data_IF_719114311849
#
_entry.id   IF_719114311849
#
_cell.length_a   1.000
_cell.length_b   1.000
_cell.length_c   1.000
_cell.angle_alpha   90.00
_cell.angle_beta   90.00
_cell.angle_gamma   90.00
#
_symmetry.space_group_name_H-M   'P 1'
#
loop_
_entity.id
_entity.type
_entity.pdbx_description
1 polymer ?
#
# COMPACT_ATOMS: atom_id res chain seq x y z
N UNK A 1 33.44 -39.20 -36.18
CA UNK A 1 33.45 -37.64 -36.56
C UNK A 1 32.13 -37.45 -37.40
N UNK A 2 30.65 -36.90 -36.37
CA UNK A 2 29.45 -36.95 -37.85
C UNK A 2 28.91 -35.55 -37.84
N UNK A 3 29.09 -34.76 -38.78
CA UNK A 3 29.14 -33.26 -39.09
C UNK A 3 27.20 -33.33 -38.88
N UNK A 4 26.59 -32.58 -37.89
CA UNK A 4 25.18 -32.35 -38.10
C UNK A 4 25.19 -31.03 -38.55
N UNK A 5 24.56 -31.06 -40.07
CA UNK A 5 24.31 -30.06 -40.60
C UNK A 5 22.44 -30.17 -40.39
N UNK A 6 21.95 -29.17 -39.92
CA UNK A 6 20.62 -29.17 -39.27
C UNK A 6 20.04 -27.65 -40.30
N UNK A 7 20.02 -27.90 -41.42
CA UNK A 7 19.60 -26.61 -42.39
C UNK A 7 17.36 -26.82 -42.32
N UNK A 8 17.34 -26.20 -41.01
CA UNK A 8 16.24 -25.96 -41.56
C UNK A 8 15.30 -24.63 -41.47
N UNK A 9 15.27 -24.36 -43.01
CA UNK A 9 14.31 -23.11 -43.94
C UNK A 9 13.10 -23.24 -43.54
N UNK A 10 12.65 -22.29 -42.93
CA UNK A 10 11.20 -22.00 -42.60
C UNK A 10 11.09 -20.96 -43.27
N UNK A 11 10.84 -20.89 -44.64
CA UNK A 11 9.93 -19.98 -44.79
C UNK A 11 8.56 -19.43 -44.48
N UNK A 12 8.96 -18.73 -43.65
CA UNK A 12 7.56 -17.92 -42.53
C UNK A 12 6.96 -16.88 -43.94
N UNK A 13 5.73 -16.78 -44.94
CA UNK A 13 5.21 -15.89 -45.27
C UNK A 13 4.87 -14.11 -44.25
N UNK A 14 5.31 -13.12 -44.68
CA UNK A 14 5.17 -12.21 -44.34
C UNK A 14 3.78 -11.91 -44.36
N UNK A 15 2.84 -11.91 -43.51
CA UNK A 15 1.86 -10.84 -43.46
C UNK A 15 2.11 -9.70 -42.76
N UNK A 16 2.39 -8.49 -43.91
CA UNK A 16 2.31 -6.76 -42.94
C UNK A 16 1.19 -6.40 -42.59
N UNK A 17 1.17 -6.73 -41.65
CA UNK A 17 -0.05 -5.79 -40.66
C UNK A 17 0.41 -4.50 -40.14
N UNK A 18 0.96 -3.20 -41.25
CA UNK A 18 0.90 -2.39 -40.76
C UNK A 18 -0.12 -1.55 -39.93
N UNK A 19 -0.08 -1.51 -38.48
CA UNK A 19 -0.27 -0.96 -37.47
C UNK A 19 0.68 0.13 -36.90
N UNK A 20 0.13 1.46 -37.20
CA UNK A 20 1.11 2.33 -36.66
C UNK A 20 0.93 2.32 -34.90
N UNK A 21 2.03 1.84 -33.87
CA UNK A 21 2.52 2.34 -33.17
C UNK A 21 3.31 1.76 -32.76
N UNK A 22 4.57 2.22 -31.71
CA UNK A 22 5.68 1.60 -31.26
C UNK A 22 5.21 -0.02 -30.48
N UNK A 23 5.25 -0.37 -31.27
CA UNK A 23 5.37 -2.24 -31.08
C UNK A 23 6.96 -2.86 -30.57
N UNK A 24 7.47 -3.82 -30.16
CA UNK A 24 8.89 -4.52 -30.13
C UNK A 24 9.26 -4.56 -31.07
N UNK A 25 10.74 -4.43 -31.10
CA UNK A 25 11.78 -4.44 -32.17
C UNK A 25 11.13 -5.65 -33.01
N UNK A 26 11.64 -5.82 -34.24
CA UNK A 26 10.84 -7.03 -34.96
C UNK A 26 12.51 -8.04 -34.61
N UNK A 27 12.46 -9.21 -34.75
CA UNK A 27 13.05 -10.17 -34.45
C UNK A 27 13.88 -10.06 -36.11
N UNK A 28 15.44 -10.99 -35.54
CA UNK A 28 15.94 -11.02 -36.83
C UNK A 28 17.34 -11.80 -36.30
N UNK A 29 17.35 -13.40 -36.89
CA UNK A 29 17.59 -14.24 -35.87
C UNK A 29 18.56 -14.95 -37.23
N UNK A 30 19.51 -14.10 -37.60
CA UNK A 30 20.51 -14.88 -38.69
C UNK A 30 21.78 -15.46 -38.09
N UNK A 31 21.92 -15.26 -36.33
CA UNK A 31 23.07 -15.98 -35.77
C UNK A 31 22.39 -16.59 -34.58
N UNK A 32 23.69 -17.90 -34.19
CA UNK A 32 23.12 -18.74 -32.80
C UNK A 32 22.58 -17.48 -31.73
N UNK A 33 23.61 -16.54 -31.57
CA UNK A 33 23.71 -15.25 -30.54
C UNK A 33 22.56 -14.31 -30.85
N UNK A 34 22.02 -14.15 -32.07
CA UNK A 34 20.50 -13.72 -31.81
C UNK A 34 19.07 -14.52 -31.56
N UNK A 35 19.59 -15.67 -32.24
CA UNK A 35 18.19 -17.04 -31.74
C UNK A 35 18.26 -17.33 -30.24
N UNK A 36 19.55 -16.92 -29.12
CA UNK A 36 19.44 -17.53 -28.37
C UNK A 36 19.09 -16.05 -27.48
N UNK A 37 19.18 -14.80 -27.75
CA UNK A 37 18.66 -14.14 -27.27
C UNK A 37 17.36 -13.44 -27.78
N UNK A 38 16.66 -14.32 -28.84
CA UNK A 38 15.23 -14.11 -28.90
C UNK A 38 14.60 -15.13 -27.74
N UNK A 39 15.27 -16.37 -27.82
CA UNK A 39 14.68 -17.36 -26.82
C UNK A 39 14.76 -16.84 -25.78
N UNK A 40 15.91 -16.37 -25.19
CA UNK A 40 15.47 -15.61 -23.47
C UNK A 40 14.63 -14.78 -23.23
N UNK A 41 14.00 -13.80 -24.35
CA UNK A 41 13.10 -13.09 -24.31
C UNK A 41 11.80 -13.28 -24.82
N UNK A 42 11.84 -14.82 -25.14
CA UNK A 42 10.37 -15.82 -25.22
C UNK A 42 10.34 -16.34 -23.65
N UNK A 43 11.24 -16.93 -23.11
CA UNK A 43 11.42 -17.49 -21.75
C UNK A 43 10.66 -16.62 -20.60
N UNK A 44 11.28 -15.17 -20.65
CA UNK A 44 11.04 -14.39 -19.72
C UNK A 44 9.13 -13.62 -20.09
N UNK A 45 9.41 -13.82 -21.16
CA UNK A 45 7.55 -13.05 -21.66
C UNK A 45 6.67 -14.02 -20.82
N UNK A 46 6.67 -15.48 -21.05
CA UNK A 46 5.52 -16.48 -20.84
C UNK A 46 4.68 -15.82 -19.05
N UNK A 47 5.15 -15.07 -18.23
CA UNK A 47 4.50 -14.97 -17.01
C UNK A 47 3.94 -13.15 -17.08
N UNK A 48 4.28 -13.13 -18.16
CA UNK A 48 4.16 -11.38 -17.92
C UNK A 48 2.42 -11.01 -17.51
N UNK A 49 1.63 -11.96 -18.11
CA UNK A 49 0.06 -11.69 -18.64
C UNK A 49 -0.72 -11.68 -16.73
N UNK A 50 0.17 -12.72 -16.47
CA UNK A 50 -0.74 -13.48 -14.84
C UNK A 50 0.44 -12.20 -13.99
N UNK A 51 1.24 -11.76 -14.10
CA UNK A 51 2.16 -10.40 -13.77
C UNK A 51 1.13 -9.11 -13.57
N UNK A 52 0.89 -9.03 -15.00
CA UNK A 52 -0.23 -7.87 -15.00
C UNK A 52 -1.56 -8.02 -14.22
N UNK A 53 -2.20 -9.39 -14.23
CA UNK A 53 -3.34 -9.43 -13.51
C UNK A 53 -3.36 -9.37 -12.12
N UNK A 54 -1.84 -9.89 -11.04
CA UNK A 54 -1.59 -10.09 -9.96
C UNK A 54 -1.68 -8.14 -9.72
N UNK A 55 -0.57 -7.26 -10.17
CA UNK A 55 -0.84 -5.97 -10.69
C UNK A 55 -1.97 -5.31 -10.82
N UNK A 56 -3.15 -5.13 -10.80
CA UNK A 56 -4.50 -4.87 -11.06
C UNK A 56 -4.26 -4.28 -12.15
N UNK A 57 -3.64 -4.72 -13.24
CA UNK A 57 -3.42 -4.01 -14.60
C UNK A 57 -4.09 -5.12 -15.70
N UNK A 58 -5.18 -4.44 -16.21
CA UNK A 58 -6.27 -4.90 -17.43
C UNK A 58 -5.04 -5.49 -18.76
N UNK A 59 -4.76 -6.61 -18.95
CA UNK A 59 -4.17 -7.39 -20.16
C UNK A 59 -4.52 -6.62 -21.34
N UNK A 60 -5.26 -6.52 -21.75
CA UNK A 60 -6.07 -5.76 -22.96
C UNK A 60 -4.81 -4.17 -22.85
N UNK A 61 -4.10 -3.73 -22.21
CA UNK A 61 -3.18 -2.99 -22.36
C UNK A 61 -1.59 -3.75 -22.38
N UNK A 62 -1.84 -5.22 -23.07
CA UNK A 62 -0.12 -5.51 -23.15
C UNK A 62 0.65 -4.47 -23.95
N UNK A 63 -0.12 -3.86 -24.98
CA UNK A 63 0.83 -2.88 -26.08
C UNK A 63 1.44 -1.87 -25.28
N UNK A 64 0.90 -1.27 -24.62
CA UNK A 64 1.67 0.05 -23.76
C UNK A 64 1.91 -0.71 -22.72
N UNK A 65 2.16 -1.49 -21.64
CA UNK A 65 3.01 -2.47 -21.12
C UNK A 65 4.36 -2.57 -21.79
N UNK A 66 4.14 -3.24 -23.14
CA UNK A 66 5.42 -4.01 -24.40
C UNK A 66 6.58 -2.24 -24.72
N UNK A 67 5.40 -1.40 -24.95
CA UNK A 67 5.74 0.12 -25.04
C UNK A 67 7.39 0.16 -23.97
N UNK A 68 6.26 0.52 -22.67
CA UNK A 68 7.22 1.26 -21.63
C UNK A 68 8.12 0.33 -21.60
N UNK A 69 7.98 -1.42 -21.51
CA UNK A 69 9.28 -2.24 -21.10
C UNK A 69 10.01 -1.47 -22.45
N UNK A 70 10.47 -1.35 -23.88
CA UNK A 70 10.82 -1.12 -24.78
C UNK A 70 11.68 0.52 -24.59
N UNK A 71 10.89 1.38 -24.16
CA UNK A 71 11.04 2.78 -23.82
C UNK A 71 12.25 2.56 -22.36
N UNK A 72 11.75 1.95 -21.14
CA UNK A 72 12.80 1.55 -20.20
C UNK A 72 13.99 1.22 -20.44
N UNK A 73 14.00 -0.25 -21.38
CA UNK A 73 15.29 -1.08 -21.46
C UNK A 73 16.11 -0.17 -22.40
N UNK A 74 16.21 0.80 -23.48
CA UNK A 74 16.61 1.74 -24.15
C UNK A 74 17.06 2.87 -23.78
N UNK A 75 16.74 3.10 -22.28
CA UNK A 75 17.09 4.44 -21.78
C UNK A 75 18.28 4.68 -20.65
N UNK A 76 18.80 3.76 -20.77
CA UNK A 76 20.23 3.57 -19.70
C UNK A 76 20.84 4.42 -20.00
N UNK A 77 21.41 4.81 -21.23
CA UNK A 77 22.53 5.66 -22.15
C UNK A 77 21.83 6.97 -21.74
N UNK A 78 20.48 7.34 -21.92
CA UNK A 78 20.25 8.65 -21.71
C UNK A 78 19.99 9.11 -20.38
N UNK A 79 20.62 10.22 -20.02
CA UNK A 79 20.41 10.16 -18.40
C UNK A 79 18.96 11.05 -18.06
N UNK A 80 18.72 12.11 -19.10
CA UNK A 80 17.19 12.76 -18.82
C UNK A 80 15.96 11.44 -18.65
N UNK A 81 15.97 10.53 -19.32
CA UNK A 81 14.84 9.22 -20.10
C UNK A 81 15.15 8.44 -18.73
N UNK A 82 16.87 8.05 -18.06
CA UNK A 82 17.23 7.34 -17.12
C UNK A 82 16.00 8.09 -16.24
N UNK A 83 16.48 9.28 -15.67
CA UNK A 83 15.80 9.95 -14.75
C UNK A 83 14.21 10.12 -14.62
N UNK A 84 13.95 10.36 -15.56
CA UNK A 84 12.11 9.88 -15.63
C UNK A 84 11.65 9.04 -15.61
N UNK A 85 12.54 7.98 -15.91
CA UNK A 85 11.54 6.79 -15.81
C UNK A 85 11.94 6.43 -14.00
N UNK A 86 13.12 6.91 -13.75
CA UNK A 86 12.89 6.80 -11.84
C UNK A 86 11.96 7.68 -11.42
N UNK A 87 11.88 8.88 -11.57
CA UNK A 87 10.44 9.48 -11.30
C UNK A 87 9.78 8.72 -11.63
N UNK A 88 8.76 8.18 -12.43
CA UNK A 88 7.90 7.48 -12.87
C UNK A 88 7.42 6.16 -11.83
N UNK A 89 8.59 5.63 -11.45
CA UNK A 89 8.89 4.15 -10.76
C UNK A 89 8.15 4.71 -8.64
N UNK A 90 9.34 5.64 -8.43
CA UNK A 90 9.12 6.13 -7.35
C UNK A 90 7.58 6.87 -7.10
N UNK A 91 6.92 7.54 -8.25
CA UNK A 91 5.90 8.12 -8.33
C UNK A 91 4.75 7.17 -7.63
N UNK A 92 4.81 5.74 -8.73
CA UNK A 92 3.80 4.95 -8.23
C UNK A 92 3.97 4.43 -7.29
N UNK A 93 5.32 4.02 -6.81
CA UNK A 93 5.30 3.44 -5.13
C UNK A 93 5.08 4.31 -4.15
N UNK A 94 4.75 5.71 -4.03
CA UNK A 94 4.48 6.88 -3.50
C UNK A 94 3.01 6.72 -2.61
N UNK A 95 2.47 6.63 -4.19
CA UNK A 95 0.75 6.45 -4.26
C UNK A 95 0.64 5.12 -3.77
N UNK A 96 0.88 3.88 -4.26
CA UNK A 96 0.50 3.04 -2.93
C UNK A 96 1.10 3.11 -1.72
N UNK A 97 2.02 3.60 -1.20
CA UNK A 97 2.22 3.82 0.14
C UNK A 97 1.09 4.61 1.03
N UNK A 98 0.88 5.92 0.19
CA UNK A 98 -0.31 7.18 0.12
C UNK A 98 -1.94 5.73 0.75
N UNK A 99 -2.40 5.18 -0.39
CA UNK A 99 -3.48 4.67 -0.26
C UNK A 99 -3.30 3.53 0.87
N UNK A 100 -2.29 2.99 1.14
CA UNK A 100 -2.14 1.72 1.89
C UNK A 100 -1.99 1.68 3.05
N UNK A 101 -0.70 2.84 2.94
CA UNK A 101 -0.28 2.86 4.75
C UNK A 101 -0.74 4.47 5.19
N UNK A 102 -0.68 5.74 4.61
CA UNK A 102 -1.03 6.85 5.20
C UNK A 102 -2.39 7.07 5.51
N UNK A 103 -2.56 6.87 4.35
CA UNK A 103 -4.53 7.02 4.52
C UNK A 103 -4.81 5.58 5.76
N UNK A 104 -4.68 4.97 5.58
CA UNK A 104 -5.18 3.98 6.85
C UNK A 104 -4.58 3.79 8.20
N UNK A 105 -3.63 4.60 8.13
CA UNK A 105 -2.69 4.91 9.28
C UNK A 105 -3.32 6.65 10.14
N UNK A 106 -4.11 7.50 9.20
CA UNK A 106 -4.38 8.46 9.36
C UNK A 106 -6.08 8.26 9.57
N UNK A 107 -6.65 8.15 8.63
CA UNK A 107 -8.25 7.71 8.97
C UNK A 107 -8.74 6.58 8.96
N UNK A 108 -8.03 5.52 9.12
CA UNK A 108 -8.38 4.16 9.57
C UNK A 108 -9.58 3.44 8.42
N UNK A 109 -10.46 3.08 8.67
CA UNK A 109 -11.50 2.37 7.63
C UNK A 109 -11.90 3.71 7.22
N UNK A 110 -11.87 4.92 6.80
CA UNK A 110 -12.76 5.94 6.62
C UNK A 110 -12.08 6.02 5.04
N UNK A 111 -12.53 5.21 4.32
CA UNK A 111 -12.05 5.62 2.39
C UNK A 111 -12.56 6.53 1.63
N UNK A 112 -13.70 7.47 2.37
CA UNK A 112 -14.19 8.57 1.95
C UNK A 112 -12.41 9.81 2.37
N UNK A 113 -11.99 9.86 3.23
CA UNK A 113 -10.62 10.57 3.31
C UNK A 113 -9.67 10.31 2.58
N UNK A 114 -8.84 11.08 2.44
CA UNK A 114 -7.14 10.99 2.14
C UNK A 114 -6.27 11.86 1.92
N UNK A 115 -5.11 11.83 2.43
CA UNK A 115 -4.39 13.05 1.74
C UNK A 115 -4.18 13.87 0.36
N UNK A 116 -3.86 14.90 0.27
CA UNK A 116 -3.78 15.44 -1.18
C UNK A 116 -2.60 14.88 -1.48
N UNK A 117 -3.02 14.12 -2.84
CA UNK A 117 -1.55 13.76 -3.64
C UNK A 117 -0.86 14.78 -4.07
N UNK A 118 -1.85 15.81 -4.72
CA UNK A 118 -0.80 17.38 -5.58
C UNK A 118 -0.41 17.82 -4.46
N UNK A 119 -0.69 18.08 -2.98
CA UNK A 119 -0.07 18.39 -2.02
C UNK A 119 1.34 17.80 -1.62
N UNK A 120 0.73 16.83 -0.96
CA UNK A 120 2.26 15.63 -1.40
C UNK A 120 3.67 15.71 -2.21
N UNK A 121 2.85 15.61 -3.31
CA UNK A 121 4.14 15.59 -4.76
C UNK A 121 4.76 17.05 -4.78
N UNK A 122 3.70 18.56 -4.40
CA UNK A 122 4.49 19.59 -4.16
C UNK A 122 5.31 20.16 -3.15
N UNK A 123 4.80 19.24 -2.07
CA UNK A 123 6.35 19.23 -1.24
C UNK A 123 7.56 18.64 -1.01
N UNK A 124 6.96 17.50 -1.99
CA UNK A 124 8.09 16.28 -2.27
C UNK A 124 8.96 17.14 -2.89
N UNK A 125 8.76 17.54 -4.11
CA UNK A 125 9.46 18.97 -5.42
C UNK A 125 10.31 19.30 -4.57
N UNK A 126 9.70 20.36 -4.05
CA UNK A 126 10.21 21.22 -3.21
C UNK A 126 11.50 20.94 -2.83
N UNK A 127 10.91 19.77 -1.75
CA UNK A 127 12.33 19.47 -0.79
C UNK A 127 13.18 18.64 -1.60
N UNK A 128 13.19 17.95 -2.44
CA UNK A 128 14.02 17.40 -4.13
C UNK A 128 14.83 18.80 -4.35
N UNK A 129 14.48 20.16 -4.42
CA UNK A 129 14.63 21.09 -5.13
C UNK A 129 15.57 21.89 -4.17
N UNK A 130 15.55 21.24 -2.81
CA UNK A 130 16.26 22.39 -1.83
C UNK A 130 15.54 23.83 -1.56
N UNK A 131 13.78 23.69 -2.40
CA UNK A 131 13.14 25.05 -2.01
C UNK A 131 11.92 24.53 -0.80
N UNK A 132 12.46 25.14 0.69
CA UNK A 132 11.71 24.68 1.49
C UNK A 132 11.28 26.33 1.76
N UNK A 133 10.64 27.36 0.78
CA UNK A 133 10.50 28.53 1.67
C UNK A 133 8.94 28.55 1.84
N UNK A 134 7.76 27.52 1.53
CA UNK A 134 6.78 27.55 2.08
C UNK A 134 6.61 26.72 3.35
N UNK A 135 7.68 25.78 3.13
CA UNK A 135 7.65 24.68 4.88
C UNK A 135 9.02 24.19 5.19
N UNK A 136 9.67 24.86 6.28
CA UNK A 136 10.53 23.98 6.17
C UNK A 136 10.53 22.60 6.87
N UNK A 137 11.95 21.98 6.75
CA UNK A 137 12.03 20.30 7.02
C UNK A 137 11.09 20.05 8.65
N UNK A 138 11.44 21.05 9.59
CA UNK A 138 11.57 21.20 11.06
C UNK A 138 9.66 21.29 10.99
N UNK A 139 9.14 22.42 10.57
CA UNK A 139 7.81 22.58 10.79
C UNK A 139 7.12 21.47 9.90
N UNK A 140 7.49 21.00 8.83
CA UNK A 140 6.82 19.21 8.36
C UNK A 140 6.90 18.08 9.32
N UNK A 141 7.82 18.09 9.87
CA UNK A 141 8.07 17.42 10.80
C UNK A 141 7.25 17.16 12.25
N UNK A 142 7.08 18.17 12.38
CA UNK A 142 6.32 18.86 14.09
C UNK A 142 4.61 18.56 13.37
N UNK A 143 4.34 18.72 11.99
CA UNK A 143 3.12 18.94 11.81
C UNK A 143 2.55 17.21 11.49
N UNK A 144 3.57 16.74 10.67
CA UNK A 144 3.14 14.86 10.68
C UNK A 144 3.79 14.44 12.09
N UNK A 145 3.93 14.77 13.24
CA UNK A 145 4.05 13.95 14.66
C UNK A 145 1.93 14.58 15.23
N UNK A 146 1.83 15.57 15.01
CA UNK A 146 1.00 16.48 15.40
C UNK A 146 -0.34 16.16 15.20
N UNK A 147 -0.32 16.36 14.00
CA UNK A 147 -1.72 16.73 12.75
C UNK A 147 -2.52 15.30 12.58
N UNK A 148 -1.94 14.09 12.73
CA UNK A 148 -2.97 12.78 12.08
C UNK A 148 -3.01 12.38 13.43
N UNK A 149 -2.73 12.59 14.96
CA UNK A 149 -3.59 12.41 16.41
C UNK A 149 -4.72 13.22 16.20
N UNK A 150 -4.19 14.00 15.95
CA UNK A 150 -5.42 15.44 16.03
C UNK A 150 -6.92 14.96 15.14
N UNK A 151 -6.37 14.78 14.14
CA UNK A 151 -7.61 14.26 12.79
C UNK A 151 -8.07 12.85 13.54
N UNK A 152 -7.40 11.86 14.16
CA UNK A 152 -7.88 11.25 14.72
C UNK A 152 -8.64 11.42 15.92
N UNK A 153 -8.48 12.32 16.95
CA UNK A 153 -9.28 12.44 17.94
C UNK A 153 -10.08 13.10 17.15
N UNK A 154 -10.65 14.19 16.59
CA UNK A 154 -11.49 14.54 16.13
C UNK A 154 -12.76 13.20 15.34
N UNK A 155 -12.05 12.15 14.27
CA UNK A 155 -12.63 11.48 14.12
C UNK A 155 -14.10 10.21 14.91
N UNK A 156 -12.72 9.95 15.89
CA UNK A 156 -13.03 9.15 17.69
C UNK A 156 -14.13 9.99 17.93
N UNK A 157 -14.11 11.48 18.03
CA UNK A 157 -15.03 12.25 19.11
C UNK A 157 -16.54 11.96 17.95
N UNK A 158 -16.38 12.74 16.29
CA UNK A 158 -17.43 12.68 15.93
C UNK A 158 -17.95 11.00 15.85
N UNK A 159 -17.22 9.58 15.80
CA UNK A 159 -17.82 8.80 15.83
C UNK A 159 -18.40 7.89 16.91
N UNK A 160 -17.68 7.82 18.39
CA UNK A 160 -18.27 7.71 19.76
C UNK A 160 -18.28 8.53 20.12
N UNK A 161 -18.38 9.74 20.52
CA UNK A 161 -18.96 11.02 20.99
C UNK A 161 -19.94 10.97 22.07
N UNK A 162 -21.19 10.55 21.26
CA UNK A 162 -22.15 10.03 21.48
C UNK A 162 -22.17 9.13 22.59
N UNK A 163 -22.04 8.03 22.17
CA UNK A 163 -21.87 6.92 23.34
C UNK A 163 -20.71 7.31 24.38
N UNK A 164 -19.85 7.75 24.31
CA UNK A 164 -19.10 8.35 25.34
C UNK A 164 -19.68 9.11 26.28
N UNK A 165 -21.09 10.11 25.92
CA UNK A 165 -21.76 10.62 26.70
C UNK A 165 -22.62 9.68 26.80
N UNK A 166 -23.25 9.15 26.86
CA UNK A 166 -24.16 8.28 27.24
C UNK A 166 -23.67 7.39 28.26
N UNK A 167 -22.39 6.67 28.09
CA UNK A 167 -21.50 5.90 29.39
C UNK A 167 -21.13 6.63 30.32
N UNK A 168 -20.47 8.09 30.34
CA UNK A 168 -20.19 8.87 30.96
C UNK A 168 -21.35 9.32 32.10
N UNK A 169 -22.45 9.63 32.04
CA UNK A 169 -23.78 9.78 32.26
C UNK A 169 -24.07 8.33 33.22
N UNK A 170 -23.93 7.25 32.34
CA UNK A 170 -24.40 5.78 32.75
C UNK A 170 -23.72 5.51 34.31
N UNK A 171 -21.85 5.82 34.31
CA UNK A 171 -20.87 5.57 35.16
C UNK A 171 -21.21 6.53 36.13
N UNK A 172 -22.14 7.99 36.06
CA UNK A 172 -21.75 8.69 36.91
C UNK A 172 -23.12 8.77 37.71
N UNK A 173 -24.07 7.37 37.00
CA UNK A 173 -25.29 7.19 37.95
C UNK A 173 -25.10 5.89 39.16
N UNK A 174 -24.17 5.31 38.32
CA UNK A 174 -23.83 3.85 38.72
C UNK A 174 -22.72 4.20 40.42
N UNK A 175 -21.68 5.47 39.98
CA UNK A 175 -21.10 5.96 41.27
C UNK A 175 -22.03 6.24 42.70
N UNK A 176 -23.19 6.79 42.04
CA UNK A 176 -24.10 6.85 43.48
C UNK A 176 -24.80 5.95 43.71
N UNK A 177 -24.73 4.45 43.40
CA UNK A 177 -25.83 3.88 43.78
C UNK A 177 -25.53 3.14 44.80
N UNK A 178 -26.63 2.93 45.76
CA UNK A 178 -26.39 2.50 47.16
C UNK A 178 -25.46 0.89 46.83
N UNK A 179 -24.84 1.05 47.84
CA UNK A 179 -23.84 -0.87 47.83
C UNK A 179 -22.40 -0.62 46.55
N UNK A 180 -22.61 0.53 45.79
CA UNK A 180 -21.58 -0.01 44.82
C UNK A 180 -20.59 0.74 45.38
N UNK A 181 -18.89 -0.22 44.77
CA UNK A 181 -17.75 -0.16 45.82
C UNK A 181 -17.38 0.27 44.05
N UNK A 182 -16.14 1.73 44.31
CA UNK A 182 -15.39 1.79 43.01
C UNK A 182 -13.86 0.55 43.02
N UNK A 183 -13.85 0.23 42.24
CA UNK A 183 -12.04 -0.22 41.87
C UNK A 183 -11.37 0.42 41.76
N UNK A 184 -9.84 0.46 41.06
CA UNK A 184 -9.17 0.89 40.12
C UNK A 184 -9.36 1.37 38.81
N UNK A 185 -9.33 1.85 38.08
CA UNK A 185 -9.39 2.23 36.73
C UNK A 185 -11.26 2.14 36.29
N UNK A 186 -11.94 2.66 36.78
CA UNK A 186 -12.93 3.27 36.75
C UNK A 186 -14.19 1.81 36.61
N UNK A 187 -13.97 1.05 36.86
CA UNK A 187 -14.27 -0.23 37.58
C UNK A 187 -15.40 -0.42 38.50
N UNK A 188 -16.68 -0.64 38.70
CA UNK A 188 -17.69 -0.82 39.76
C UNK A 188 -18.15 -1.72 40.12
N UNK A 189 -18.33 -2.17 40.90
CA UNK A 189 -18.70 -3.69 41.71
C UNK A 189 -19.88 -3.56 43.06
N UNK A 190 -20.84 -4.22 42.81
CA UNK A 190 -21.79 -4.33 43.84
C UNK A 190 -21.94 -5.70 44.46
N UNK A 191 -21.91 -5.96 45.42
CA UNK A 191 -22.26 -7.45 46.13
C UNK A 191 -23.72 -7.60 46.11
N UNK A 192 -23.98 -8.34 45.40
CA UNK A 192 -25.78 -8.66 45.80
C UNK A 192 -25.94 -9.91 47.00
N UNK A 193 -24.86 -10.34 47.26
CA UNK A 193 -25.08 -11.63 48.02
C UNK A 193 -24.00 -11.86 48.60
N UNK A 194 -23.92 -12.04 49.72
CA UNK A 194 -22.36 -12.38 50.37
C UNK A 194 -22.04 -13.37 50.57
N UNK A 195 -20.97 -13.75 50.27
CA UNK A 195 -20.26 -15.11 50.16
C UNK A 195 -20.47 -15.67 51.95
N UNK A 196 -20.62 -17.04 52.04
CA UNK A 196 -20.41 -17.84 53.54
C UNK A 196 -18.84 -18.63 53.46
N UNK A 197 -18.66 -18.80 52.37
CA UNK A 197 -17.44 -19.82 52.06
C UNK A 197 -15.95 -19.28 52.44
N UNK A 198 -15.30 -20.14 52.59
CA UNK A 198 -13.49 -19.64 52.68
C UNK A 198 -13.43 -18.68 51.57
N UNK A 199 -12.36 -17.45 51.38
CA UNK A 199 -12.11 -17.15 50.74
C UNK A 199 -11.18 -17.82 49.79
N UNK A 200 -10.53 -17.74 48.44
CA UNK A 200 -9.60 -18.50 47.79
C UNK A 200 -8.32 -17.57 48.36
N UNK A 201 -6.94 -18.31 48.24
CA UNK A 201 -5.87 -17.82 48.30
C UNK A 201 -5.52 -17.51 46.98
N UNK A 202 -4.16 -16.43 47.04
CA UNK A 202 -3.90 -16.10 45.23
C UNK A 202 -3.25 -17.15 44.59
N UNK A 203 -2.76 -18.69 44.92
CA UNK A 203 -2.62 -19.51 44.61
C UNK A 203 -3.72 -20.63 43.89
N UNK A 204 -4.94 -20.00 44.31
CA UNK A 204 -5.97 -21.13 44.14
C UNK A 204 -6.66 -20.59 43.31
N UNK A 205 -7.62 -21.36 42.21
CA UNK A 205 -7.52 -21.86 40.81
C UNK A 205 -9.42 -21.48 41.10
N UNK A 206 -10.16 -20.43 40.91
CA UNK A 206 -11.39 -20.30 41.19
C UNK A 206 -12.36 -20.56 39.78
N UNK A 207 -13.30 -20.94 39.71
CA UNK A 207 -14.34 -20.98 38.77
C UNK A 207 -15.75 -20.05 38.80
N UNK A 208 -15.38 -19.08 37.73
CA UNK A 208 -16.52 -18.11 37.92
C UNK A 208 -17.84 -18.32 36.64
N UNK A 209 -18.34 -17.79 36.70
CA UNK A 209 -19.88 -17.46 36.33
C UNK A 209 -19.77 -16.08 35.63
N UNK A 210 -19.85 -15.77 34.64
CA UNK A 210 -20.25 -14.49 33.98
C UNK A 210 -21.23 -14.18 32.73
N UNK A 211 -21.80 -12.93 32.66
CA UNK A 211 -22.95 -13.03 31.45
C UNK A 211 -22.92 -11.66 30.73
#
# INVERSE_FOLDING_TARGET
>A
MKKFTVVAALAIAAASFTACGNQAPKEDLKSDVDSLSYAFGVDQGQGVKQYLKQMNIDTAYINEFIKGLNDGATSMDDKKKAAYNAGVGVGMNMNMVIKNQINKSIFGEDSTQSISLSNFLAGFAASAKGDNKSMSLEKARQIEQRVPQAIQAKTAEKKYGENKKKNDAFMAKIAKEPGMKALKQGVYYKELKAGTGAKPTASQVVKINYE
#
